data_IF_706107321917
#
_entry.id   IF_706107321917
#
_cell.length_a   1.000
_cell.length_b   1.000
_cell.length_c   1.000
_cell.angle_alpha   90.00
_cell.angle_beta   90.00
_cell.angle_gamma   90.00
#
_symmetry.space_group_name_H-M   'P 1'
#
loop_
_entity.id
_entity.type
_entity.pdbx_description
1 polymer ?
2 non-polymer ?
3 non-polymer ?
4 water ?
#
# COMPACT_ATOMS: atom_id res chain seq x y z
N UNK A 24 -7.95 -21.13 18.04
CA UNK A 24 -7.92 -20.20 16.88
C UNK A 24 -7.61 -18.75 17.27
N UNK A 25 -7.22 -18.55 18.54
CA UNK A 25 -6.67 -17.27 18.95
C UNK A 25 -5.41 -17.01 18.15
N UNK A 26 -5.17 -15.75 17.82
CA UNK A 26 -3.91 -15.36 17.24
C UNK A 26 -2.85 -15.32 18.36
N UNK A 27 -1.55 -15.21 17.99
CA UNK A 27 -0.53 -15.12 19.02
C UNK A 27 -0.70 -13.91 19.93
N UNK A 28 -0.35 -14.07 21.20
CA UNK A 28 -0.29 -12.94 22.12
C UNK A 28 0.63 -11.86 21.52
N UNK A 29 0.13 -10.63 21.48
CA UNK A 29 0.89 -9.51 20.93
C UNK A 29 0.68 -9.28 19.44
N UNK A 30 -0.19 -10.07 18.81
CA UNK A 30 -0.48 -9.89 17.37
C UNK A 30 -0.98 -8.48 17.10
N UNK A 31 -0.45 -7.85 16.05
CA UNK A 31 -0.74 -6.43 15.80
C UNK A 31 -1.93 -6.20 14.85
N UNK A 32 -3.09 -5.97 15.46
CA UNK A 32 -4.30 -5.64 14.71
C UNK A 32 -4.33 -4.14 14.44
N UNK A 33 -4.45 -3.78 13.17
CA UNK A 33 -4.47 -2.36 12.79
C UNK A 33 -5.47 -2.00 11.71
N UNK A 34 -5.39 -0.74 11.29
CA UNK A 34 -6.09 -0.26 10.10
C UNK A 34 -5.14 0.68 9.40
N UNK A 35 -5.36 0.88 8.10
CA UNK A 35 -4.46 1.63 7.24
C UNK A 35 -5.14 2.75 6.46
N UNK A 36 -4.36 3.79 6.15
CA UNK A 36 -4.75 4.91 5.27
C UNK A 36 -3.51 5.35 4.49
N UNK A 37 -3.70 6.34 3.62
CA UNK A 37 -2.57 7.04 3.00
C UNK A 37 -2.83 8.54 2.99
N UNK A 38 -1.75 9.30 2.87
CA UNK A 38 -1.79 10.75 3.05
C UNK A 38 -2.68 11.44 2.02
N UNK A 39 -2.45 11.20 0.73
CA UNK A 39 -3.26 11.88 -0.28
C UNK A 39 -4.74 11.47 -0.18
N UNK A 40 -4.99 10.27 0.30
CA UNK A 40 -6.34 9.74 0.28
C UNK A 40 -7.20 10.31 1.42
N UNK A 41 -6.55 10.80 2.48
CA UNK A 41 -7.33 11.27 3.66
C UNK A 41 -7.05 12.70 4.12
N UNK A 42 -5.87 13.26 3.86
CA UNK A 42 -5.44 14.47 4.60
C UNK A 42 -6.15 15.77 4.27
N UNK A 43 -6.47 15.99 3.00
CA UNK A 43 -6.84 17.34 2.54
C UNK A 43 -5.73 18.35 2.82
N UNK A 44 -6.15 19.58 3.16
CA UNK A 44 -5.19 20.68 3.40
C UNK A 44 -4.08 20.68 2.35
N UNK A 45 -4.49 20.60 1.09
CA UNK A 45 -3.54 20.32 -0.01
C UNK A 45 -2.55 21.46 -0.29
N UNK A 46 -2.89 22.67 0.13
CA UNK A 46 -2.05 23.85 -0.10
C UNK A 46 -1.84 24.66 1.16
N UNK A 47 -1.95 24.01 2.31
CA UNK A 47 -1.79 24.69 3.60
C UNK A 47 -0.42 24.44 4.20
N UNK A 48 -0.01 25.35 5.08
CA UNK A 48 1.21 25.20 5.88
C UNK A 48 2.47 24.97 5.05
N UNK A 49 2.50 25.57 3.86
CA UNK A 49 3.69 25.53 3.03
C UNK A 49 3.83 24.25 2.24
N UNK A 50 2.85 23.34 2.36
CA UNK A 50 2.89 22.09 1.57
C UNK A 50 3.04 22.37 0.07
N UNK A 51 3.95 21.65 -0.58
CA UNK A 51 4.16 21.79 -2.02
C UNK A 51 3.19 20.96 -2.85
N UNK A 52 3.09 21.27 -4.14
CA UNK A 52 2.24 20.47 -5.03
C UNK A 52 2.83 19.07 -5.24
N UNK A 53 1.98 18.06 -5.19
CA UNK A 53 2.39 16.69 -5.55
C UNK A 53 1.89 16.36 -6.95
N UNK A 54 2.39 15.24 -7.49
CA UNK A 54 1.92 14.76 -8.78
C UNK A 54 0.43 14.44 -8.75
N UNK A 55 -0.09 14.10 -7.57
CA UNK A 55 -1.54 13.86 -7.44
C UNK A 55 -2.37 15.14 -7.37
N UNK A 56 -1.85 16.20 -6.76
CA UNK A 56 -2.50 17.51 -6.86
C UNK A 56 -2.65 17.89 -8.31
N UNK A 57 -1.59 17.70 -9.08
CA UNK A 57 -1.59 18.06 -10.52
C UNK A 57 -2.52 17.14 -11.30
N UNK A 58 -2.42 15.84 -11.07
CA UNK A 58 -3.18 14.84 -11.81
C UNK A 58 -4.70 15.06 -11.67
N UNK A 59 -5.14 15.41 -10.47
CA UNK A 59 -6.56 15.58 -10.19
C UNK A 59 -7.12 16.91 -10.71
N UNK A 60 -6.23 17.76 -11.23
CA UNK A 60 -6.70 18.97 -11.91
C UNK A 60 -6.97 18.72 -13.38
N UNK A 61 -6.57 17.55 -13.87
CA UNK A 61 -6.74 17.21 -15.29
C UNK A 61 -8.15 16.68 -15.55
N UNK A 62 -8.92 17.40 -16.40
CA UNK A 62 -10.29 16.96 -16.70
C UNK A 62 -10.33 15.57 -17.30
N UNK A 63 -11.25 14.74 -16.79
CA UNK A 63 -11.43 13.38 -17.29
C UNK A 63 -10.62 12.29 -16.63
N UNK A 64 -9.61 12.65 -15.83
CA UNK A 64 -8.77 11.65 -15.18
C UNK A 64 -9.44 10.95 -13.98
N UNK A 65 -10.32 11.67 -13.29
CA UNK A 65 -10.94 11.17 -12.04
C UNK A 65 -12.47 11.15 -12.16
N UNK A 66 -13.09 10.07 -11.70
CA UNK A 66 -14.55 9.99 -11.67
C UNK A 66 -15.16 11.17 -10.92
N UNK A 67 -16.23 11.74 -11.48
CA UNK A 67 -16.94 12.87 -10.89
C UNK A 67 -16.09 14.15 -10.74
N UNK A 68 -14.90 14.15 -11.34
CA UNK A 68 -14.00 15.30 -11.24
C UNK A 68 -13.54 15.55 -9.81
N UNK A 69 -13.47 14.47 -9.03
CA UNK A 69 -13.07 14.51 -7.61
C UNK A 69 -11.57 14.75 -7.46
N UNK A 70 -11.17 15.24 -6.28
CA UNK A 70 -9.75 15.39 -5.94
C UNK A 70 -9.54 15.12 -4.46
N UNK A 71 -8.27 15.02 -4.07
CA UNK A 71 -7.92 14.97 -2.64
C UNK A 71 -7.76 16.35 -2.00
N UNK A 72 -8.35 17.39 -2.59
CA UNK A 72 -8.15 18.74 -2.04
C UNK A 72 -8.58 18.80 -0.58
N UNK A 73 -9.71 18.16 -0.27
CA UNK A 73 -10.23 18.11 1.10
C UNK A 73 -10.22 16.69 1.67
N UNK A 74 -10.68 15.73 0.88
CA UNK A 74 -10.70 14.33 1.30
C UNK A 74 -11.40 14.20 2.66
N UNK A 75 -10.75 13.54 3.62
CA UNK A 75 -11.33 13.36 4.97
C UNK A 75 -10.97 14.48 5.93
N UNK A 76 -10.29 15.50 5.41
CA UNK A 76 -9.86 16.65 6.22
C UNK A 76 -9.08 16.18 7.45
N UNK A 77 -8.32 15.10 7.29
CA UNK A 77 -7.62 14.48 8.42
C UNK A 77 -6.47 15.34 8.95
N UNK A 78 -5.88 16.17 8.10
CA UNK A 78 -4.80 17.05 8.56
C UNK A 78 -5.32 17.94 9.71
N UNK A 79 -6.56 18.39 9.57
CA UNK A 79 -7.21 19.15 10.64
C UNK A 79 -7.90 18.29 11.70
N UNK A 80 -8.44 17.15 11.28
CA UNK A 80 -9.30 16.31 12.14
C UNK A 80 -8.61 15.10 12.78
N UNK A 81 -7.29 15.07 12.71
CA UNK A 81 -6.54 13.89 13.14
C UNK A 81 -6.81 13.48 14.59
N UNK A 82 -7.10 14.43 15.48
CA UNK A 82 -7.39 14.07 16.88
C UNK A 82 -8.69 13.30 17.01
N UNK A 83 -9.70 13.68 16.23
CA UNK A 83 -10.94 12.90 16.16
C UNK A 83 -10.65 11.48 15.67
N UNK A 84 -9.83 11.36 14.63
CA UNK A 84 -9.52 10.05 14.06
C UNK A 84 -8.70 9.19 15.01
N UNK A 85 -7.79 9.82 15.74
CA UNK A 85 -7.07 9.15 16.82
C UNK A 85 -8.01 8.57 17.90
N UNK A 86 -9.06 9.32 18.25
CA UNK A 86 -9.99 8.78 19.25
C UNK A 86 -10.78 7.62 18.67
N UNK A 87 -11.12 7.69 17.38
CA UNK A 87 -11.82 6.57 16.71
C UNK A 87 -10.95 5.31 16.72
N UNK A 88 -9.66 5.48 16.45
CA UNK A 88 -8.72 4.36 16.55
C UNK A 88 -8.73 3.74 17.95
N UNK A 89 -8.71 4.60 18.97
CA UNK A 89 -8.75 4.17 20.36
C UNK A 89 -10.06 3.42 20.66
N UNK A 90 -11.19 3.96 20.16
CA UNK A 90 -12.50 3.31 20.35
C UNK A 90 -12.50 1.88 19.84
N UNK A 91 -11.77 1.64 18.75
CA UNK A 91 -11.74 0.30 18.17
C UNK A 91 -10.75 -0.63 18.87
N UNK A 92 -9.84 -0.07 19.67
CA UNK A 92 -8.82 -0.87 20.32
C UNK A 92 -7.66 -1.25 19.40
N UNK A 93 -7.47 -0.48 18.33
CA UNK A 93 -6.34 -0.78 17.42
C UNK A 93 -5.03 -0.89 18.18
N UNK A 94 -4.23 -1.90 17.83
CA UNK A 94 -2.88 -2.08 18.40
C UNK A 94 -1.85 -1.27 17.62
N UNK A 95 -2.20 -0.96 16.38
CA UNK A 95 -1.28 -0.33 15.45
C UNK A 95 -2.06 0.41 14.38
N UNK A 96 -1.45 1.43 13.78
CA UNK A 96 -2.09 2.22 12.73
C UNK A 96 -1.05 2.51 11.66
N UNK A 97 -1.40 2.22 10.40
CA UNK A 97 -0.53 2.43 9.25
C UNK A 97 -1.00 3.69 8.51
N UNK A 98 -0.11 4.67 8.41
CA UNK A 98 -0.38 5.89 7.65
C UNK A 98 0.78 6.10 6.68
N UNK A 99 0.60 7.00 5.72
CA UNK A 99 1.75 7.43 4.91
C UNK A 99 2.08 8.90 5.17
N UNK A 100 3.32 9.24 4.84
CA UNK A 100 3.84 10.61 5.02
C UNK A 100 3.82 11.29 3.67
N UNK A 101 3.19 12.47 3.61
CA UNK A 101 3.16 13.30 2.40
C UNK A 101 4.53 13.96 2.19
N UNK A 102 5.33 13.39 1.29
CA UNK A 102 6.66 13.93 1.01
C UNK A 102 6.62 15.45 0.71
N UNK A 103 5.60 15.92 -0.03
CA UNK A 103 5.51 17.35 -0.37
C UNK A 103 5.21 18.27 0.84
N UNK A 104 4.70 17.74 1.94
CA UNK A 104 4.61 18.52 3.18
C UNK A 104 5.97 18.76 3.80
N UNK A 105 6.89 17.83 3.54
CA UNK A 105 8.20 17.80 4.19
C UNK A 105 9.24 18.53 3.35
N UNK A 106 9.27 18.25 2.05
CA UNK A 106 10.08 19.02 1.10
C UNK A 106 9.15 19.55 0.00
N UNK A 107 8.61 20.75 0.21
CA UNK A 107 7.68 21.36 -0.75
C UNK A 107 8.28 21.70 -2.12
N UNK A 108 9.59 21.96 -2.19
CA UNK A 108 10.16 22.51 -3.41
C UNK A 108 11.59 22.05 -3.69
N UNK A 109 12.12 22.48 -4.83
CA UNK A 109 13.45 22.06 -5.28
C UNK A 109 14.62 22.55 -4.43
N UNK A 110 14.38 23.43 -3.45
CA UNK A 110 15.47 23.84 -2.54
C UNK A 110 15.88 22.68 -1.63
N UNK A 111 15.02 21.67 -1.56
CA UNK A 111 15.20 20.49 -0.69
C UNK A 111 15.08 20.82 0.80
N UNK A 112 14.82 22.09 1.13
CA UNK A 112 14.69 22.53 2.51
C UNK A 112 13.49 21.91 3.21
N UNK A 113 13.67 21.59 4.49
CA UNK A 113 12.65 20.91 5.27
C UNK A 113 11.58 21.91 5.70
N UNK A 114 10.32 21.58 5.44
CA UNK A 114 9.22 22.39 5.93
C UNK A 114 8.83 21.92 7.33
N UNK A 115 9.07 22.79 8.31
CA UNK A 115 8.91 22.40 9.71
C UNK A 115 7.46 22.20 10.14
N UNK A 116 6.55 22.96 9.54
CA UNK A 116 5.11 22.76 9.80
C UNK A 116 4.64 21.38 9.37
N UNK A 117 5.12 20.95 8.20
CA UNK A 117 4.78 19.62 7.67
C UNK A 117 5.29 18.54 8.59
N UNK A 118 6.56 18.66 8.97
CA UNK A 118 7.16 17.69 9.88
C UNK A 118 6.44 17.65 11.24
N UNK A 119 6.07 18.83 11.74
CA UNK A 119 5.36 18.93 13.02
C UNK A 119 4.04 18.16 13.04
N UNK A 120 3.34 18.16 11.91
CA UNK A 120 2.09 17.42 11.80
C UNK A 120 2.32 15.95 12.13
N UNK A 121 3.31 15.35 11.48
CA UNK A 121 3.60 13.92 11.72
C UNK A 121 4.13 13.66 13.12
N UNK A 122 4.89 14.60 13.67
CA UNK A 122 5.31 14.52 15.07
C UNK A 122 4.10 14.47 15.99
N UNK A 123 3.14 15.37 15.77
CA UNK A 123 1.90 15.43 16.58
C UNK A 123 1.05 14.16 16.43
N UNK A 124 0.95 13.66 15.20
CA UNK A 124 0.22 12.43 14.94
C UNK A 124 0.83 11.26 15.71
N UNK A 125 2.14 11.11 15.58
CA UNK A 125 2.87 10.01 16.21
C UNK A 125 2.80 10.10 17.74
N UNK A 126 2.95 11.31 18.28
CA UNK A 126 2.77 11.53 19.72
C UNK A 126 1.38 11.07 20.18
N UNK A 127 0.37 11.41 19.39
CA UNK A 127 -1.02 11.02 19.69
C UNK A 127 -1.21 9.52 19.65
N UNK A 128 -0.59 8.86 18.67
CA UNK A 128 -0.63 7.41 18.60
C UNK A 128 -0.07 6.79 19.87
N UNK A 129 1.11 7.25 20.28
CA UNK A 129 1.75 6.71 21.48
C UNK A 129 0.96 6.97 22.75
N UNK A 130 0.33 8.14 22.81
CA UNK A 130 -0.54 8.51 23.92
C UNK A 130 -1.68 7.51 24.14
N UNK A 131 -2.12 6.89 23.05
CA UNK A 131 -3.23 5.94 23.05
C UNK A 131 -2.78 4.47 22.92
N UNK A 132 -1.48 4.24 23.10
CA UNK A 132 -0.88 2.90 23.01
C UNK A 132 -1.13 2.23 21.67
N UNK A 133 -1.04 3.04 20.61
CA UNK A 133 -1.15 2.54 19.24
C UNK A 133 0.22 2.63 18.60
N UNK A 134 0.71 1.51 18.09
CA UNK A 134 2.04 1.47 17.48
C UNK A 134 2.01 2.06 16.06
N UNK A 135 2.79 3.13 15.81
CA UNK A 135 2.83 3.68 14.45
C UNK A 135 3.54 2.78 13.43
N UNK A 136 2.92 2.62 12.26
CA UNK A 136 3.66 2.14 11.08
C UNK A 136 3.56 3.26 10.04
N UNK A 137 4.71 3.75 9.56
CA UNK A 137 4.75 4.85 8.57
C UNK A 137 5.23 4.37 7.21
N UNK A 138 4.43 4.65 6.18
CA UNK A 138 4.82 4.46 4.79
C UNK A 138 5.44 5.75 4.28
N UNK A 139 6.67 5.68 3.81
CA UNK A 139 7.35 6.89 3.35
C UNK A 139 6.81 7.36 2.00
N UNK A 140 6.51 6.41 1.12
CA UNK A 140 6.00 6.75 -0.21
C UNK A 140 4.75 5.99 -0.58
N UNK A 141 3.61 6.68 -0.56
CA UNK A 141 2.36 6.12 -1.00
C UNK A 141 1.80 7.00 -2.17
N UNK A 142 2.68 7.19 -3.15
CA UNK A 142 2.32 7.64 -4.48
C UNK A 142 2.23 9.17 -4.76
N UNK A 143 2.35 9.95 -3.71
CA UNK A 143 2.22 11.36 -3.78
C UNK A 143 3.59 12.07 -3.89
N UNK A 144 4.28 11.71 -4.97
CA UNK A 144 5.56 12.34 -5.25
C UNK A 144 5.47 13.87 -5.33
N UNK A 145 6.41 14.59 -4.69
CA UNK A 145 6.41 16.06 -4.89
C UNK A 145 6.64 16.39 -6.34
N UNK A 146 5.88 17.36 -6.85
CA UNK A 146 6.07 17.80 -8.23
C UNK A 146 7.52 18.21 -8.53
N UNK A 147 8.22 18.80 -7.57
CA UNK A 147 9.63 19.16 -7.80
C UNK A 147 10.49 17.95 -8.15
N UNK A 148 10.20 16.79 -7.57
CA UNK A 148 10.95 15.58 -7.93
C UNK A 148 10.58 15.13 -9.34
N UNK A 149 9.30 15.21 -9.68
CA UNK A 149 8.84 14.92 -11.04
C UNK A 149 9.51 15.86 -12.07
N UNK A 150 9.68 17.13 -11.69
CA UNK A 150 10.37 18.10 -12.56
C UNK A 150 11.84 17.72 -12.78
N UNK A 151 12.43 16.96 -11.86
CA UNK A 151 13.80 16.47 -11.97
C UNK A 151 13.86 15.03 -12.51
N UNK A 152 12.76 14.62 -13.15
CA UNK A 152 12.71 13.33 -13.83
C UNK A 152 11.81 12.28 -13.20
N UNK A 153 11.42 12.50 -11.96
CA UNK A 153 10.62 11.51 -11.23
C UNK A 153 11.32 10.15 -11.22
N UNK A 154 10.54 9.08 -11.25
CA UNK A 154 11.12 7.72 -11.16
C UNK A 154 11.90 7.28 -12.40
N UNK A 155 11.79 8.05 -13.49
CA UNK A 155 12.62 7.79 -14.66
C UNK A 155 14.09 8.10 -14.38
N UNK A 156 14.32 9.03 -13.45
CA UNK A 156 15.68 9.45 -13.14
C UNK A 156 16.24 8.68 -11.98
N UNK A 157 17.44 8.12 -12.20
CA UNK A 157 18.19 7.45 -11.15
C UNK A 157 18.38 8.33 -9.90
N UNK A 158 18.52 9.64 -10.10
CA UNK A 158 18.78 10.56 -9.01
C UNK A 158 17.60 10.65 -8.03
N UNK A 159 16.42 10.26 -8.49
CA UNK A 159 15.26 10.27 -7.59
C UNK A 159 15.42 9.29 -6.41
N UNK A 160 16.23 8.25 -6.61
CA UNK A 160 16.57 7.29 -5.54
C UNK A 160 17.36 7.98 -4.44
N UNK A 161 18.27 8.87 -4.84
CA UNK A 161 19.02 9.66 -3.88
C UNK A 161 18.14 10.69 -3.19
N UNK A 162 17.24 11.32 -3.95
CA UNK A 162 16.30 12.26 -3.30
C UNK A 162 15.44 11.54 -2.25
N UNK A 163 14.97 10.35 -2.59
CA UNK A 163 14.17 9.54 -1.68
C UNK A 163 14.97 9.14 -0.43
N UNK A 164 16.23 8.82 -0.62
CA UNK A 164 17.03 8.52 0.52
C UNK A 164 17.28 9.72 1.41
N UNK A 165 17.42 10.93 0.82
CA UNK A 165 17.61 12.11 1.66
C UNK A 165 16.33 12.42 2.47
N UNK A 166 15.19 12.22 1.84
CA UNK A 166 13.88 12.37 2.49
C UNK A 166 13.74 11.36 3.64
N UNK A 167 14.06 10.10 3.35
CA UNK A 167 14.03 9.05 4.38
C UNK A 167 14.95 9.42 5.54
N UNK A 168 16.18 9.85 5.23
CA UNK A 168 17.11 10.21 6.30
C UNK A 168 16.50 11.28 7.22
N UNK A 169 15.92 12.32 6.63
CA UNK A 169 15.31 13.40 7.41
C UNK A 169 14.22 12.87 8.34
N UNK A 170 13.34 12.02 7.81
CA UNK A 170 12.21 11.51 8.59
C UNK A 170 12.65 10.55 9.67
N UNK A 171 13.60 9.69 9.32
CA UNK A 171 14.08 8.71 10.30
C UNK A 171 14.92 9.41 11.39
N UNK A 172 15.69 10.43 11.00
CA UNK A 172 16.37 11.25 12.01
C UNK A 172 15.38 11.96 12.94
N UNK A 173 14.28 12.46 12.37
CA UNK A 173 13.28 13.19 13.15
C UNK A 173 12.46 12.29 14.06
N UNK A 174 12.08 11.12 13.55
CA UNK A 174 11.02 10.34 14.20
C UNK A 174 11.32 8.85 14.36
N UNK A 175 12.55 8.44 14.07
CA UNK A 175 12.90 7.02 14.03
C UNK A 175 12.60 6.26 15.31
N UNK A 176 12.99 6.85 16.44
CA UNK A 176 12.82 6.25 17.77
C UNK A 176 11.35 6.20 18.20
N UNK A 177 10.49 6.91 17.46
CA UNK A 177 9.07 7.00 17.76
C UNK A 177 8.19 6.19 16.81
N UNK A 178 8.78 5.70 15.71
CA UNK A 178 8.02 4.93 14.74
C UNK A 178 8.70 3.57 14.66
N UNK A 179 8.09 2.54 15.27
CA UNK A 179 8.76 1.24 15.32
C UNK A 179 8.73 0.44 14.02
N UNK A 180 7.86 0.81 13.09
CA UNK A 180 7.74 0.09 11.83
C UNK A 180 7.67 1.09 10.69
N UNK A 181 8.64 1.00 9.78
CA UNK A 181 8.70 1.87 8.59
C UNK A 181 8.58 1.03 7.34
N UNK A 182 7.84 1.56 6.36
CA UNK A 182 7.73 0.98 5.03
C UNK A 182 8.28 2.01 4.05
N UNK A 183 9.17 1.58 3.15
CA UNK A 183 9.73 2.51 2.17
C UNK A 183 8.67 2.86 1.12
N UNK A 184 8.36 1.89 0.26
CA UNK A 184 7.37 2.03 -0.80
C UNK A 184 6.12 1.24 -0.55
N UNK A 185 5.01 1.81 -1.01
CA UNK A 185 3.75 1.10 -1.14
C UNK A 185 3.51 0.75 -2.61
N UNK A 186 3.33 -0.54 -2.86
CA UNK A 186 2.90 -1.06 -4.18
C UNK A 186 3.66 -0.46 -5.37
N UNK A 187 4.98 -0.67 -5.42
CA UNK A 187 5.74 -0.16 -6.56
C UNK A 187 5.24 -0.69 -7.92
N UNK A 188 4.65 -1.89 -7.96
CA UNK A 188 4.08 -2.43 -9.21
C UNK A 188 2.96 -1.54 -9.75
N UNK A 189 2.16 -0.98 -8.84
CA UNK A 189 1.05 -0.12 -9.26
C UNK A 189 1.59 1.19 -9.83
N UNK A 190 2.62 1.75 -9.18
CA UNK A 190 3.31 2.93 -9.70
C UNK A 190 3.79 2.69 -11.14
N UNK A 191 4.42 1.54 -11.35
CA UNK A 191 4.89 1.13 -12.69
C UNK A 191 3.70 1.01 -13.66
N UNK A 192 2.73 0.18 -13.33
CA UNK A 192 1.66 -0.14 -14.29
C UNK A 192 0.67 1.01 -14.51
N UNK A 193 0.11 1.53 -13.43
CA UNK A 193 -0.90 2.58 -13.54
C UNK A 193 -0.29 3.92 -13.91
N UNK A 194 0.94 4.17 -13.42
CA UNK A 194 1.59 5.47 -13.58
C UNK A 194 2.37 5.63 -14.87
N UNK A 195 2.86 4.52 -15.43
CA UNK A 195 3.74 4.59 -16.60
C UNK A 195 3.33 3.72 -17.79
N UNK A 196 2.66 2.60 -17.54
CA UNK A 196 2.19 1.73 -18.61
C UNK A 196 0.85 2.23 -19.16
N UNK A 197 -0.08 2.49 -18.25
CA UNK A 197 -1.48 2.74 -18.59
C UNK A 197 -1.92 4.20 -18.49
N UNK A 198 -1.13 5.02 -17.80
CA UNK A 198 -1.46 6.44 -17.60
C UNK A 198 -2.71 6.71 -16.80
N UNK A 199 -3.18 5.71 -16.05
CA UNK A 199 -4.41 5.84 -15.28
C UNK A 199 -4.20 6.60 -13.96
N UNK A 200 -3.00 6.47 -13.41
CA UNK A 200 -2.58 7.19 -12.19
C UNK A 200 -1.45 8.15 -12.51
N UNK A 201 -1.22 9.11 -11.63
CA UNK A 201 -0.11 10.05 -11.75
C UNK A 201 1.23 9.29 -11.85
N UNK A 202 2.17 9.79 -12.68
CA UNK A 202 2.17 11.02 -13.48
C UNK A 202 1.51 10.91 -14.86
N UNK A 203 0.89 9.76 -15.14
CA UNK A 203 0.01 9.61 -16.30
C UNK A 203 0.72 9.31 -17.61
N UNK A 204 1.87 8.64 -17.52
CA UNK A 204 2.59 8.21 -18.71
C UNK A 204 1.99 6.93 -19.27
N UNK A 205 2.08 6.79 -20.58
CA UNK A 205 1.50 5.63 -21.28
C UNK A 205 2.55 5.07 -22.24
N UNK A 206 3.63 4.55 -21.68
CA UNK A 206 4.72 3.96 -22.45
C UNK A 206 5.22 2.72 -21.71
N UNK A 207 4.66 1.55 -22.04
CA UNK A 207 5.05 0.24 -21.49
C UNK A 207 6.56 -0.01 -21.44
N UNK A 208 7.30 0.58 -22.38
CA UNK A 208 8.75 0.33 -22.47
C UNK A 208 9.52 0.91 -21.30
N UNK A 209 8.85 1.78 -20.53
CA UNK A 209 9.48 2.50 -19.42
C UNK A 209 9.42 1.73 -18.10
N UNK A 210 8.61 0.68 -18.05
CA UNK A 210 8.34 -0.03 -16.79
C UNK A 210 9.55 -0.59 -16.06
N UNK A 211 10.48 -1.21 -16.78
CA UNK A 211 11.69 -1.75 -16.19
C UNK A 211 12.56 -0.69 -15.53
N UNK A 212 12.83 0.38 -16.28
CA UNK A 212 13.58 1.52 -15.78
C UNK A 212 12.97 2.05 -14.48
N UNK A 213 11.65 2.24 -14.49
CA UNK A 213 10.93 2.75 -13.32
C UNK A 213 11.06 1.77 -12.16
N UNK A 214 10.83 0.48 -12.45
CA UNK A 214 10.90 -0.56 -11.41
C UNK A 214 12.27 -0.57 -10.74
N UNK A 215 13.33 -0.47 -11.56
CA UNK A 215 14.68 -0.47 -11.03
C UNK A 215 14.94 0.73 -10.11
N UNK A 216 14.47 1.91 -10.53
CA UNK A 216 14.68 3.09 -9.71
C UNK A 216 13.85 3.07 -8.42
N UNK A 217 12.63 2.53 -8.49
CA UNK A 217 11.86 2.31 -7.25
C UNK A 217 12.62 1.39 -6.29
N UNK A 218 13.09 0.26 -6.81
CA UNK A 218 13.90 -0.69 -6.01
C UNK A 218 15.19 -0.06 -5.47
N UNK A 219 15.91 0.67 -6.33
CA UNK A 219 17.11 1.38 -5.91
C UNK A 219 16.82 2.40 -4.80
N UNK A 220 15.69 3.12 -4.91
CA UNK A 220 15.29 4.10 -3.89
C UNK A 220 14.99 3.41 -2.55
N UNK A 221 14.36 2.24 -2.62
CA UNK A 221 14.13 1.42 -1.43
C UNK A 221 15.47 1.04 -0.79
N UNK A 222 16.40 0.55 -1.61
CA UNK A 222 17.70 0.16 -1.12
C UNK A 222 18.48 1.29 -0.48
N UNK A 223 18.49 2.46 -1.12
CA UNK A 223 19.23 3.61 -0.57
C UNK A 223 18.55 4.13 0.68
N UNK A 224 17.22 4.06 0.71
CA UNK A 224 16.46 4.46 1.90
C UNK A 224 16.78 3.53 3.07
N UNK A 225 16.88 2.23 2.78
CA UNK A 225 17.19 1.23 3.79
C UNK A 225 18.61 1.44 4.32
N UNK A 226 19.53 1.80 3.44
CA UNK A 226 20.89 2.14 3.87
C UNK A 226 20.86 3.33 4.83
N UNK A 227 20.05 4.34 4.52
CA UNK A 227 19.95 5.51 5.38
C UNK A 227 19.41 5.11 6.75
N UNK A 228 18.42 4.20 6.75
CA UNK A 228 17.82 3.69 7.99
C UNK A 228 18.84 2.93 8.82
N UNK A 229 19.60 2.04 8.19
CA UNK A 229 20.62 1.26 8.92
C UNK A 229 21.69 2.16 9.52
N UNK A 230 22.07 3.23 8.79
CA UNK A 230 23.05 4.19 9.29
C UNK A 230 22.59 4.90 10.56
N UNK A 231 21.29 5.24 10.61
CA UNK A 231 20.73 5.91 11.76
C UNK A 231 20.43 4.93 12.87
N UNK A 232 20.10 3.69 12.49
CA UNK A 232 19.86 2.60 13.45
C UNK A 232 18.97 3.02 14.63
N UNK A 233 17.75 3.52 14.33
CA UNK A 233 16.88 4.02 15.42
C UNK A 233 16.48 2.91 16.40
N UNK A 234 16.50 3.24 17.69
CA UNK A 234 16.23 2.27 18.75
C UNK A 234 14.84 1.66 18.63
N UNK A 235 14.80 0.32 18.59
CA UNK A 235 13.54 -0.43 18.59
C UNK A 235 12.76 -0.38 17.29
N UNK A 236 13.37 0.13 16.23
CA UNK A 236 12.68 0.36 14.95
C UNK A 236 13.09 -0.63 13.87
N UNK A 237 12.14 -0.92 12.97
CA UNK A 237 12.36 -1.86 11.87
C UNK A 237 11.88 -1.26 10.56
N UNK A 238 12.46 -1.72 9.45
CA UNK A 238 12.07 -1.19 8.14
C UNK A 238 11.85 -2.30 7.11
N UNK A 239 10.78 -2.16 6.35
CA UNK A 239 10.50 -3.07 5.26
C UNK A 239 9.94 -2.34 4.05
N UNK A 240 9.22 -3.10 3.23
CA UNK A 240 8.61 -2.58 2.00
C UNK A 240 7.26 -3.26 1.83
N UNK A 241 6.28 -2.55 1.26
CA UNK A 241 4.95 -3.12 1.03
C UNK A 241 4.73 -3.39 -0.46
N UNK A 242 4.39 -4.64 -0.77
CA UNK A 242 4.12 -5.07 -2.15
C UNK A 242 2.68 -5.54 -2.28
N UNK A 243 2.07 -5.27 -3.45
CA UNK A 243 0.78 -5.88 -3.74
C UNK A 243 0.94 -7.14 -4.59
N UNK A 244 -0.01 -8.04 -4.42
CA UNK A 244 0.01 -9.33 -5.11
C UNK A 244 -1.40 -9.70 -5.52
N UNK A 245 -1.53 -10.44 -6.62
CA UNK A 245 -2.78 -11.11 -6.94
C UNK A 245 -2.46 -12.56 -7.17
N UNK A 246 -2.91 -13.43 -6.26
CA UNK A 246 -2.68 -14.86 -6.39
C UNK A 246 -3.19 -15.30 -7.76
N UNK A 247 -2.37 -16.05 -8.49
CA UNK A 247 -2.70 -16.45 -9.86
C UNK A 247 -3.21 -17.89 -9.88
N UNK A 248 -4.38 -18.08 -10.50
CA UNK A 248 -4.87 -19.43 -10.79
C UNK A 248 -5.15 -19.59 -12.28
N UNK A 249 -4.71 -20.73 -12.87
CA UNK A 249 -5.07 -20.98 -14.26
C UNK A 249 -6.56 -21.32 -14.35
N UNK A 250 -7.23 -20.97 -15.45
CA UNK A 250 -8.65 -21.26 -15.60
C UNK A 250 -8.94 -22.76 -15.85
N UNK A 251 -7.92 -23.52 -16.22
CA UNK A 251 -8.08 -24.96 -16.46
C UNK A 251 -6.84 -25.72 -16.04
N UNK A 252 -6.92 -27.05 -16.13
CA UNK A 252 -5.76 -27.93 -15.87
C UNK A 252 -4.86 -28.11 -17.10
N UNK A 253 -5.22 -27.50 -18.23
CA UNK A 253 -4.44 -27.62 -19.47
C UNK A 253 -3.01 -27.05 -19.37
N UNK A 254 -2.00 -27.78 -19.90
CA UNK A 254 -0.60 -27.31 -19.77
C UNK A 254 -0.36 -25.87 -20.22
N UNK A 255 -0.99 -25.45 -21.31
CA UNK A 255 -0.82 -24.08 -21.80
C UNK A 255 -1.29 -23.04 -20.77
N UNK A 256 -2.42 -23.33 -20.12
CA UNK A 256 -2.97 -22.42 -19.10
C UNK A 256 -2.07 -22.41 -17.86
N UNK A 257 -1.56 -23.59 -17.49
CA UNK A 257 -0.63 -23.70 -16.38
C UNK A 257 0.63 -22.88 -16.62
N UNK A 258 1.15 -22.97 -17.84
CA UNK A 258 2.31 -22.18 -18.24
C UNK A 258 2.06 -20.67 -18.19
N UNK A 259 0.92 -20.25 -18.73
CA UNK A 259 0.56 -18.84 -18.73
C UNK A 259 0.45 -18.34 -17.28
N UNK A 260 -0.15 -19.17 -16.42
CA UNK A 260 -0.30 -18.82 -15.01
C UNK A 260 1.07 -18.67 -14.31
N UNK A 261 1.99 -19.58 -14.63
CA UNK A 261 3.35 -19.52 -14.06
C UNK A 261 4.08 -18.24 -14.46
N UNK A 262 4.01 -17.91 -15.74
CA UNK A 262 4.62 -16.70 -16.28
C UNK A 262 3.99 -15.45 -15.65
N UNK A 263 2.66 -15.46 -15.54
CA UNK A 263 1.95 -14.31 -14.96
C UNK A 263 2.33 -14.16 -13.48
N UNK A 264 2.45 -15.29 -12.78
CA UNK A 264 2.87 -15.24 -11.38
C UNK A 264 4.26 -14.60 -11.21
N UNK A 265 5.20 -15.05 -12.03
CA UNK A 265 6.58 -14.54 -11.98
C UNK A 265 6.59 -13.02 -12.15
N UNK A 266 5.81 -12.53 -13.10
CA UNK A 266 5.78 -11.11 -13.40
C UNK A 266 4.96 -10.32 -12.38
N UNK A 267 3.67 -10.66 -12.27
CA UNK A 267 2.75 -9.95 -11.39
C UNK A 267 3.18 -9.97 -9.91
N UNK A 268 3.66 -11.13 -9.45
CA UNK A 268 3.91 -11.33 -8.01
C UNK A 268 5.36 -11.36 -7.57
N UNK A 269 6.28 -11.58 -8.50
CA UNK A 269 7.69 -11.71 -8.12
C UNK A 269 8.60 -10.70 -8.80
N UNK A 270 8.05 -9.77 -9.57
CA UNK A 270 8.89 -8.76 -10.23
C UNK A 270 9.78 -8.08 -9.18
N UNK A 271 9.18 -7.70 -8.04
CA UNK A 271 9.92 -7.00 -7.00
C UNK A 271 10.54 -7.93 -5.98
N UNK A 272 9.82 -8.99 -5.61
CA UNK A 272 10.32 -9.92 -4.60
C UNK A 272 11.64 -10.58 -5.00
N UNK A 273 11.76 -10.95 -6.28
CA UNK A 273 12.97 -11.64 -6.71
C UNK A 273 14.25 -10.80 -6.51
N UNK A 274 14.30 -9.57 -7.05
CA UNK A 274 15.45 -8.72 -6.74
C UNK A 274 15.60 -8.37 -5.27
N UNK A 275 14.50 -8.13 -4.56
CA UNK A 275 14.61 -7.81 -3.14
C UNK A 275 15.28 -8.93 -2.33
N UNK A 276 14.86 -10.17 -2.56
CA UNK A 276 15.36 -11.28 -1.76
C UNK A 276 16.60 -11.94 -2.38
N UNK A 277 16.57 -12.13 -3.71
CA UNK A 277 17.61 -12.88 -4.43
C UNK A 277 18.64 -12.03 -5.18
N UNK A 278 18.44 -10.71 -5.24
CA UNK A 278 19.41 -9.83 -5.91
C UNK A 278 19.57 -10.03 -7.40
N UNK A 279 18.52 -10.53 -8.05
CA UNK A 279 18.45 -10.65 -9.50
C UNK A 279 17.02 -10.42 -9.95
N UNK A 280 16.85 -9.94 -11.18
CA UNK A 280 15.52 -9.90 -11.79
C UNK A 280 15.21 -11.27 -12.41
N UNK A 281 13.95 -11.69 -12.33
CA UNK A 281 13.56 -12.94 -12.96
C UNK A 281 13.47 -12.86 -14.48
N UNK A 282 13.37 -14.02 -15.12
CA UNK A 282 13.32 -14.09 -16.58
C UNK A 282 12.09 -13.43 -17.20
N UNK A 283 10.93 -13.58 -16.55
CA UNK A 283 9.72 -12.91 -17.04
C UNK A 283 9.90 -11.39 -17.09
N UNK A 284 10.59 -10.85 -16.10
CA UNK A 284 10.85 -9.42 -16.01
C UNK A 284 11.79 -8.94 -17.12
N UNK A 285 12.89 -9.66 -17.29
CA UNK A 285 13.89 -9.33 -18.31
C UNK A 285 13.33 -9.47 -19.74
N UNK A 286 12.41 -10.41 -19.94
CA UNK A 286 11.76 -10.55 -21.24
C UNK A 286 10.75 -9.43 -21.50
N UNK A 287 10.01 -9.05 -20.45
CA UNK A 287 9.08 -7.93 -20.53
C UNK A 287 9.82 -6.63 -20.78
N UNK A 288 11.04 -6.54 -20.23
CA UNK A 288 11.77 -5.28 -20.24
C UNK A 288 13.20 -5.14 -20.77
N UNK A 289 13.47 -5.39 -22.06
CA UNK A 289 14.57 -6.28 -22.36
C UNK A 289 15.79 -5.33 -22.13
N UNK A 290 15.53 -4.02 -22.10
CA UNK A 290 16.55 -2.97 -21.79
C UNK A 290 16.85 -2.72 -20.30
N UNK A 291 16.21 -3.47 -19.42
CA UNK A 291 16.42 -3.30 -17.97
C UNK A 291 17.92 -3.32 -17.56
N UNK A 292 18.72 -4.28 -18.07
CA UNK A 292 20.13 -4.28 -17.67
C UNK A 292 20.92 -2.97 -17.87
N UNK A 293 20.47 -2.12 -18.79
CA UNK A 293 21.13 -0.83 -19.07
C UNK A 293 21.07 0.15 -17.89
N UNK A 294 20.16 -0.08 -16.95
CA UNK A 294 19.98 0.84 -15.82
C UNK A 294 20.61 0.31 -14.54
N UNK A 295 21.21 -0.88 -14.62
CA UNK A 295 21.78 -1.52 -13.43
C UNK A 295 23.26 -1.22 -13.30
N UNK A 296 23.60 -0.39 -12.33
CA UNK A 296 24.99 -0.08 -12.00
C UNK A 296 25.63 -1.22 -11.19
N UNK A 297 26.98 -1.29 -11.18
CA UNK A 297 27.65 -2.44 -10.53
C UNK A 297 27.24 -2.76 -9.08
N UNK A 298 26.81 -1.77 -8.32
CA UNK A 298 26.45 -2.02 -6.91
C UNK A 298 25.02 -2.50 -6.57
N UNK A 299 24.09 -2.54 -7.52
CA UNK A 299 22.85 -1.77 -7.45
C UNK A 299 22.05 -2.95 -6.88
N UNK A 300 22.30 -4.14 -7.42
CA UNK A 300 21.59 -5.34 -6.94
C UNK A 300 21.90 -5.73 -5.50
N UNK A 301 23.16 -5.51 -5.08
CA UNK A 301 23.57 -5.67 -3.70
C UNK A 301 22.80 -4.69 -2.80
N UNK A 302 22.76 -3.42 -3.19
CA UNK A 302 22.01 -2.40 -2.45
C UNK A 302 20.51 -2.75 -2.36
N UNK A 303 19.95 -3.19 -3.47
CA UNK A 303 18.52 -3.48 -3.56
C UNK A 303 18.13 -4.69 -2.67
N UNK A 304 19.05 -5.65 -2.55
CA UNK A 304 18.79 -6.90 -1.85
C UNK A 304 19.31 -6.97 -0.41
N UNK A 305 19.80 -5.85 0.14
CA UNK A 305 20.19 -5.80 1.55
C UNK A 305 18.97 -6.22 2.40
N UNK A 306 19.21 -6.95 3.51
CA UNK A 306 18.07 -7.50 4.28
C UNK A 306 17.08 -6.48 4.80
N UNK A 307 15.80 -6.73 4.52
CA UNK A 307 14.68 -6.02 5.13
C UNK A 307 14.27 -6.71 6.43
N UNK A 308 13.64 -5.97 7.32
CA UNK A 308 13.21 -6.53 8.61
C UNK A 308 11.88 -7.28 8.47
N UNK A 309 11.06 -6.84 7.54
CA UNK A 309 9.76 -7.47 7.30
C UNK A 309 9.24 -7.14 5.90
N UNK A 310 8.30 -7.94 5.44
CA UNK A 310 7.60 -7.70 4.19
C UNK A 310 6.16 -7.28 4.49
N UNK A 311 5.72 -6.19 3.85
CA UNK A 311 4.31 -5.79 3.88
C UNK A 311 3.60 -6.41 2.69
N UNK A 312 2.53 -7.13 2.97
CA UNK A 312 1.70 -7.76 1.94
C UNK A 312 0.34 -7.05 1.78
N UNK A 313 0.04 -6.59 0.57
CA UNK A 313 -1.28 -6.03 0.24
C UNK A 313 -1.99 -7.01 -0.67
N UNK A 314 -3.18 -7.42 -0.28
CA UNK A 314 -3.96 -8.39 -1.07
C UNK A 314 -5.42 -8.05 -1.00
N UNK A 315 -6.08 -8.13 -2.15
CA UNK A 315 -7.52 -7.93 -2.26
C UNK A 315 -8.20 -9.06 -3.00
N UNK A 316 -7.57 -9.55 -4.07
CA UNK A 316 -8.24 -10.44 -5.02
C UNK A 316 -7.25 -11.24 -5.85
N UNK A 317 -7.66 -12.45 -6.29
CA UNK A 317 -6.82 -13.24 -7.19
C UNK A 317 -7.00 -12.80 -8.63
N UNK A 318 -6.17 -13.34 -9.52
CA UNK A 318 -6.35 -13.17 -10.95
C UNK A 318 -6.41 -14.55 -11.59
N UNK A 319 -7.31 -14.70 -12.54
CA UNK A 319 -7.49 -15.98 -13.24
C UNK A 319 -7.02 -15.83 -14.67
N UNK A 320 -6.21 -16.79 -15.10
CA UNK A 320 -5.40 -16.62 -16.31
C UNK A 320 -5.59 -17.79 -17.26
N UNK A 321 -5.65 -17.48 -18.55
CA UNK A 321 -5.59 -18.54 -19.56
C UNK A 321 -4.52 -18.18 -20.58
N UNK A 322 -4.06 -19.21 -21.31
CA UNK A 322 -3.17 -19.02 -22.44
C UNK A 322 -3.93 -18.38 -23.60
N UNK A 323 -3.21 -17.62 -24.42
CA UNK A 323 -3.74 -17.03 -25.63
C UNK A 323 -2.74 -17.22 -26.76
N UNK A 324 -3.24 -17.36 -28.01
CA UNK A 324 -2.30 -17.34 -29.15
C UNK A 324 -1.61 -15.99 -29.36
N UNK A 325 -2.33 -14.89 -29.15
CA UNK A 325 -1.77 -13.55 -29.42
C UNK A 325 -0.87 -13.03 -28.27
N UNK A 326 0.17 -12.24 -28.62
CA UNK A 326 1.05 -11.62 -27.61
C UNK A 326 0.27 -10.88 -26.52
N UNK A 327 0.72 -10.96 -25.26
CA UNK A 327 1.88 -11.70 -24.76
C UNK A 327 1.63 -13.18 -24.41
N UNK A 328 0.56 -13.77 -24.94
CA UNK A 328 0.30 -15.21 -24.75
C UNK A 328 -0.45 -15.53 -23.48
N UNK A 329 -0.94 -14.48 -22.83
CA UNK A 329 -1.65 -14.57 -21.55
C UNK A 329 -2.89 -13.68 -21.62
N UNK A 330 -4.01 -14.20 -21.15
CA UNK A 330 -5.24 -13.44 -21.04
C UNK A 330 -5.79 -13.55 -19.62
N UNK A 331 -6.09 -12.42 -19.02
CA UNK A 331 -6.75 -12.40 -17.71
C UNK A 331 -8.24 -12.54 -17.92
N UNK A 332 -8.83 -13.52 -17.23
CA UNK A 332 -10.24 -13.80 -17.38
C UNK A 332 -11.00 -13.13 -16.25
N UNK A 333 -11.95 -12.28 -16.62
CA UNK A 333 -12.76 -11.57 -15.63
C UNK A 333 -13.79 -12.49 -14.98
N UNK A 334 -14.12 -12.15 -13.73
CA UNK A 334 -15.05 -12.93 -12.93
C UNK A 334 -16.27 -12.04 -12.65
N UNK A 335 -17.47 -12.60 -12.79
CA UNK A 335 -18.70 -11.83 -12.60
C UNK A 335 -19.16 -11.80 -11.14
N UNK A 336 -18.91 -12.90 -10.43
CA UNK A 336 -19.36 -13.11 -9.06
C UNK A 336 -18.48 -14.18 -8.40
N UNK A 337 -18.21 -14.09 -7.08
CA UNK A 337 -18.61 -13.00 -6.19
C UNK A 337 -17.57 -11.88 -6.25
N UNK A 338 -18.04 -10.64 -6.36
CA UNK A 338 -17.15 -9.51 -6.48
C UNK A 338 -17.55 -8.37 -5.54
N UNK A 339 -16.62 -7.45 -5.34
CA UNK A 339 -16.91 -6.24 -4.59
C UNK A 339 -17.39 -5.16 -5.55
N UNK A 340 -17.64 -3.96 -5.01
CA UNK A 340 -18.03 -2.80 -5.84
C UNK A 340 -16.95 -2.41 -6.86
N UNK A 341 -15.71 -2.84 -6.65
CA UNK A 341 -14.63 -2.61 -7.64
C UNK A 341 -14.66 -3.64 -8.77
N UNK A 342 -15.52 -4.64 -8.64
CA UNK A 342 -15.50 -5.80 -9.56
C UNK A 342 -14.37 -6.78 -9.27
N UNK A 343 -13.77 -6.67 -8.09
CA UNK A 343 -12.67 -7.56 -7.66
C UNK A 343 -13.19 -8.84 -7.00
N UNK A 344 -12.72 -9.98 -7.49
CA UNK A 344 -13.15 -11.28 -6.96
C UNK A 344 -12.87 -11.44 -5.47
N UNK A 345 -13.89 -11.92 -4.75
CA UNK A 345 -13.73 -12.25 -3.34
C UNK A 345 -13.33 -13.74 -3.22
N UNK A 346 -12.08 -13.97 -2.84
CA UNK A 346 -11.53 -15.34 -2.71
C UNK A 346 -10.50 -15.41 -1.57
N UNK A 347 -10.98 -15.59 -0.32
CA UNK A 347 -10.06 -15.59 0.80
C UNK A 347 -8.96 -16.64 0.71
N UNK A 348 -9.22 -17.77 0.04
CA UNK A 348 -8.17 -18.76 -0.12
C UNK A 348 -6.96 -18.17 -0.89
N UNK A 349 -7.21 -17.16 -1.72
CA UNK A 349 -6.13 -16.43 -2.41
C UNK A 349 -5.11 -15.86 -1.44
N UNK A 350 -5.58 -15.38 -0.29
CA UNK A 350 -4.69 -14.81 0.72
C UNK A 350 -3.83 -15.89 1.37
N UNK A 351 -4.47 -16.99 1.76
CA UNK A 351 -3.75 -18.14 2.31
C UNK A 351 -2.67 -18.63 1.32
N UNK A 352 -3.07 -18.85 0.07
CA UNK A 352 -2.15 -19.35 -0.96
C UNK A 352 -0.96 -18.39 -1.18
N UNK A 353 -1.25 -17.10 -1.19
CA UNK A 353 -0.21 -16.07 -1.37
C UNK A 353 0.81 -16.15 -0.24
N UNK A 354 0.32 -16.16 1.00
CA UNK A 354 1.23 -16.16 2.14
C UNK A 354 2.07 -17.43 2.18
N UNK A 355 1.45 -18.56 1.90
CA UNK A 355 2.21 -19.83 1.88
C UNK A 355 3.24 -19.83 0.76
N UNK A 356 2.86 -19.29 -0.39
CA UNK A 356 3.76 -19.28 -1.56
C UNK A 356 4.98 -18.42 -1.30
N UNK A 357 4.76 -17.22 -0.77
CA UNK A 357 5.89 -16.33 -0.42
C UNK A 357 6.83 -17.04 0.56
N UNK A 358 6.26 -17.63 1.60
CA UNK A 358 7.04 -18.29 2.65
C UNK A 358 7.82 -19.49 2.11
N UNK A 359 7.19 -20.29 1.26
CA UNK A 359 7.88 -21.44 0.69
C UNK A 359 8.99 -21.02 -0.28
N UNK A 360 8.74 -19.96 -1.05
CA UNK A 360 9.66 -19.55 -2.11
C UNK A 360 10.83 -18.73 -1.56
N UNK A 361 10.53 -17.81 -0.64
CA UNK A 361 11.53 -16.84 -0.19
C UNK A 361 11.95 -17.02 1.27
N UNK A 362 11.40 -18.03 1.94
CA UNK A 362 11.70 -18.28 3.34
C UNK A 362 10.74 -17.65 4.32
N UNK A 363 10.79 -18.11 5.57
CA UNK A 363 9.91 -17.67 6.64
C UNK A 363 10.36 -16.32 7.20
N UNK A 364 10.13 -15.25 6.44
CA UNK A 364 10.44 -13.92 6.95
C UNK A 364 9.20 -13.28 7.57
N UNK A 365 9.40 -12.28 8.43
CA UNK A 365 8.28 -11.62 9.07
C UNK A 365 7.38 -10.92 8.04
N UNK A 366 6.08 -11.16 8.14
CA UNK A 366 5.11 -10.56 7.23
C UNK A 366 4.04 -9.81 8.03
N UNK A 367 3.72 -8.60 7.58
CA UNK A 367 2.51 -7.90 8.02
C UNK A 367 1.60 -7.79 6.82
N UNK A 368 0.32 -8.11 7.00
CA UNK A 368 -0.65 -7.82 5.93
C UNK A 368 -0.96 -6.34 6.10
N UNK A 369 -0.37 -5.53 5.23
CA UNK A 369 -0.45 -4.07 5.35
C UNK A 369 -1.70 -3.44 4.71
N UNK A 370 -2.39 -4.22 3.87
CA UNK A 370 -3.75 -3.86 3.40
C UNK A 370 -4.53 -5.12 3.03
N UNK A 371 -5.78 -5.16 3.46
CA UNK A 371 -6.77 -6.12 3.01
C UNK A 371 -8.12 -5.52 3.35
N UNK A 372 -9.06 -5.54 2.41
CA UNK A 372 -10.38 -4.97 2.66
C UNK A 372 -11.22 -4.97 1.39
N UNK A 373 -12.34 -4.27 1.45
CA UNK A 373 -13.31 -4.35 0.34
C UNK A 373 -14.16 -3.10 0.21
N UNK A 374 -14.53 -2.77 -1.03
CA UNK A 374 -15.45 -1.68 -1.29
C UNK A 374 -16.84 -2.24 -1.53
N UNK A 375 -17.82 -1.70 -0.81
CA UNK A 375 -19.25 -2.00 -1.03
C UNK A 375 -20.04 -0.68 -0.99
N UNK A 376 -21.23 -0.67 -1.57
CA UNK A 376 -22.04 0.56 -1.67
C UNK A 376 -22.77 0.88 -0.36
N UNK A 377 -22.03 1.40 0.62
CA UNK A 377 -22.60 1.68 1.96
C UNK A 377 -23.52 2.88 1.98
N UNK A 378 -24.61 2.75 2.70
CA UNK A 378 -25.62 3.80 2.88
C UNK A 378 -26.14 3.83 4.30
N UNK A 379 -26.11 4.97 4.93
CA UNK A 379 -26.71 5.05 6.26
C UNK A 379 -28.20 4.72 6.22
N UNK A 380 -28.68 4.02 7.22
CA UNK A 380 -30.07 3.78 7.39
C UNK A 380 -30.77 4.96 8.01
N UNK A 381 -32.06 4.81 8.21
CA UNK A 381 -32.86 5.92 8.62
C UNK A 381 -32.52 6.37 10.02
N UNK A 382 -31.93 5.49 10.81
CA UNK A 382 -31.43 5.83 12.11
C UNK A 382 -30.00 6.35 12.16
N UNK A 383 -29.38 6.30 11.02
CA UNK A 383 -28.01 6.83 10.86
C UNK A 383 -26.92 5.80 11.01
N UNK A 384 -27.28 4.53 11.11
CA UNK A 384 -26.29 3.46 11.24
C UNK A 384 -25.91 2.92 9.86
N UNK A 385 -24.68 2.45 9.74
CA UNK A 385 -24.19 1.94 8.48
C UNK A 385 -23.88 0.47 8.64
N UNK A 386 -24.77 -0.37 8.13
CA UNK A 386 -24.61 -1.80 8.29
C UNK A 386 -24.11 -2.41 7.00
N UNK A 387 -22.93 -2.99 7.08
CA UNK A 387 -22.22 -3.51 5.91
C UNK A 387 -21.87 -4.99 6.08
N UNK A 388 -22.89 -5.88 6.11
CA UNK A 388 -22.62 -7.30 6.32
C UNK A 388 -21.71 -7.95 5.27
N UNK A 389 -21.71 -7.43 4.03
CA UNK A 389 -20.83 -7.98 2.99
C UNK A 389 -19.38 -7.73 3.34
N UNK A 390 -19.10 -6.57 3.93
CA UNK A 390 -17.73 -6.27 4.36
C UNK A 390 -17.33 -7.13 5.57
N UNK A 391 -18.25 -7.31 6.51
CA UNK A 391 -18.00 -8.27 7.59
C UNK A 391 -17.65 -9.66 7.02
N UNK A 392 -18.45 -10.12 6.06
CA UNK A 392 -18.18 -11.41 5.41
C UNK A 392 -16.80 -11.47 4.78
N UNK A 393 -16.40 -10.38 4.12
CA UNK A 393 -15.08 -10.30 3.50
C UNK A 393 -13.98 -10.47 4.57
N UNK A 394 -14.09 -9.70 5.65
CA UNK A 394 -13.07 -9.79 6.70
C UNK A 394 -13.08 -11.13 7.42
N UNK A 395 -14.26 -11.69 7.65
CA UNK A 395 -14.38 -13.02 8.29
C UNK A 395 -13.57 -14.06 7.50
N UNK A 396 -13.79 -14.09 6.18
CA UNK A 396 -13.10 -15.09 5.35
C UNK A 396 -11.60 -14.86 5.30
N UNK A 397 -11.21 -13.60 5.12
CA UNK A 397 -9.80 -13.26 4.93
C UNK A 397 -8.94 -13.36 6.19
N UNK A 398 -9.48 -12.90 7.32
CA UNK A 398 -8.80 -13.07 8.60
C UNK A 398 -8.70 -14.58 8.94
N UNK A 399 -9.75 -15.33 8.63
CA UNK A 399 -9.71 -16.80 8.80
C UNK A 399 -8.58 -17.43 7.99
N UNK A 400 -8.43 -16.99 6.75
CA UNK A 400 -7.38 -17.49 5.85
C UNK A 400 -5.99 -17.11 6.37
N UNK A 401 -5.85 -15.87 6.85
CA UNK A 401 -4.60 -15.44 7.46
C UNK A 401 -4.25 -16.30 8.67
N UNK A 402 -5.26 -16.63 9.47
CA UNK A 402 -5.02 -17.49 10.65
C UNK A 402 -4.54 -18.87 10.26
N UNK A 403 -5.09 -19.43 9.18
CA UNK A 403 -4.66 -20.76 8.69
C UNK A 403 -3.21 -20.72 8.23
N UNK A 404 -2.84 -19.61 7.57
CA UNK A 404 -1.48 -19.42 7.08
C UNK A 404 -0.52 -19.41 8.26
N UNK A 405 -0.91 -18.70 9.31
CA UNK A 405 -0.09 -18.61 10.51
C UNK A 405 0.08 -20.01 11.11
N UNK A 406 -1.02 -20.76 11.22
CA UNK A 406 -1.00 -22.15 11.75
C UNK A 406 -0.06 -23.03 10.93
N UNK A 407 -0.04 -22.80 9.63
CA UNK A 407 0.78 -23.60 8.71
C UNK A 407 2.19 -23.07 8.47
N UNK A 408 2.63 -22.12 9.29
CA UNK A 408 4.04 -21.75 9.38
C UNK A 408 4.46 -20.40 8.82
N UNK A 409 3.50 -19.57 8.42
CA UNK A 409 3.83 -18.22 7.97
C UNK A 409 4.06 -17.35 9.20
N UNK A 410 5.14 -16.57 9.19
CA UNK A 410 5.43 -15.67 10.30
C UNK A 410 4.64 -14.35 10.15
N UNK A 411 3.32 -14.47 10.31
CA UNK A 411 2.41 -13.32 10.24
C UNK A 411 2.41 -12.60 11.58
N UNK A 412 2.77 -11.31 11.54
CA UNK A 412 2.99 -10.50 12.75
C UNK A 412 1.87 -9.48 12.99
N UNK A 413 1.09 -9.19 11.96
CA UNK A 413 0.04 -8.19 12.07
C UNK A 413 -0.86 -8.16 10.87
N UNK A 414 -2.00 -7.49 11.04
CA UNK A 414 -3.03 -7.41 9.99
C UNK A 414 -3.61 -6.01 10.02
N UNK A 415 -3.56 -5.31 8.90
CA UNK A 415 -4.09 -3.94 8.77
C UNK A 415 -5.27 -3.90 7.78
N UNK A 416 -6.45 -3.61 8.31
CA UNK A 416 -7.62 -3.42 7.47
C UNK A 416 -7.46 -2.17 6.61
N UNK A 417 -7.64 -2.32 5.29
CA UNK A 417 -7.83 -1.15 4.43
C UNK A 417 -9.34 -0.95 4.32
N UNK A 418 -9.87 0.19 4.77
CA UNK A 418 -9.13 1.33 5.33
C UNK A 418 -9.80 1.73 6.64
N UNK A 419 -9.10 2.48 7.47
CA UNK A 419 -9.74 3.08 8.65
C UNK A 419 -11.00 3.88 8.26
N UNK A 420 -10.88 4.66 7.18
CA UNK A 420 -11.90 5.65 6.78
C UNK A 420 -12.24 5.48 5.31
N UNK A 421 -13.51 5.70 4.95
CA UNK A 421 -13.82 5.97 3.55
C UNK A 421 -12.95 7.12 3.08
N UNK A 422 -12.46 7.02 1.85
CA UNK A 422 -11.50 8.01 1.41
C UNK A 422 -11.47 8.18 -0.11
N UNK A 423 -10.50 8.97 -0.58
CA UNK A 423 -10.33 9.22 -2.02
C UNK A 423 -9.69 8.01 -2.68
N UNK A 424 -10.48 7.25 -3.42
CA UNK A 424 -9.99 6.03 -4.06
C UNK A 424 -9.43 6.34 -5.46
N UNK A 425 -8.40 7.18 -5.49
CA UNK A 425 -7.63 7.42 -6.71
C UNK A 425 -8.54 7.76 -7.90
N UNK A 426 -8.40 7.07 -9.04
CA UNK A 426 -9.19 7.45 -10.22
C UNK A 426 -10.71 7.23 -10.05
N UNK A 427 -11.10 6.41 -9.07
CA UNK A 427 -12.52 6.21 -8.75
C UNK A 427 -13.07 7.36 -7.91
N UNK A 428 -12.21 8.27 -7.43
CA UNK A 428 -12.63 9.34 -6.53
C UNK A 428 -13.39 8.81 -5.32
N UNK A 429 -14.48 9.50 -5.00
CA UNK A 429 -15.31 9.14 -3.83
C UNK A 429 -16.44 8.16 -4.15
N UNK A 430 -16.40 7.53 -5.33
CA UNK A 430 -17.44 6.57 -5.71
C UNK A 430 -17.29 5.20 -5.04
N UNK A 431 -16.15 5.01 -4.38
CA UNK A 431 -15.85 3.72 -3.77
C UNK A 431 -15.50 3.93 -2.29
N UNK A 432 -16.12 3.13 -1.44
CA UNK A 432 -15.96 3.26 0.00
C UNK A 432 -15.31 2.00 0.56
N UNK A 433 -14.09 2.13 1.05
CA UNK A 433 -13.33 1.00 1.61
C UNK A 433 -13.29 1.04 3.15
N UNK A 434 -13.90 2.06 3.74
CA UNK A 434 -13.71 2.28 5.17
C UNK A 434 -14.40 1.25 6.05
N UNK A 435 -13.83 1.03 7.24
CA UNK A 435 -14.63 0.42 8.31
C UNK A 435 -15.36 1.53 9.08
N UNK A 436 -14.97 2.77 8.83
CA UNK A 436 -15.67 3.96 9.35
C UNK A 436 -16.22 4.75 8.16
N UNK A 437 -17.51 5.02 8.19
CA UNK A 437 -18.19 5.78 7.15
C UNK A 437 -17.89 7.25 7.33
N UNK A 438 -17.57 7.92 6.23
CA UNK A 438 -17.37 9.37 6.24
C UNK A 438 -18.42 10.04 5.35
N UNK A 439 -19.16 10.98 5.94
CA UNK A 439 -20.03 11.83 5.15
C UNK A 439 -19.15 12.97 4.68
N UNK A 440 -18.87 13.01 3.38
CA UNK A 440 -17.92 13.98 2.85
C UNK A 440 -18.47 15.41 2.80
N UNK A 441 -19.78 15.54 2.96
CA UNK A 441 -20.42 16.87 3.05
C UNK A 441 -20.24 17.52 4.43
N UNK A 442 -20.20 16.71 5.48
CA UNK A 442 -20.18 17.22 6.85
C UNK A 442 -18.93 16.80 7.62
N UNK A 443 -18.20 15.83 7.05
CA UNK A 443 -17.04 15.19 7.68
C UNK A 443 -17.38 14.33 8.92
N UNK A 444 -18.68 14.11 9.14
CA UNK A 444 -19.11 13.22 10.21
C UNK A 444 -18.61 11.79 9.98
N UNK A 445 -18.03 11.20 11.02
CA UNK A 445 -17.60 9.81 11.00
C UNK A 445 -18.60 8.95 11.77
N UNK A 446 -18.94 7.79 11.21
CA UNK A 446 -19.78 6.79 11.86
C UNK A 446 -19.13 5.41 11.75
N UNK A 447 -18.95 4.72 12.88
CA UNK A 447 -18.46 3.33 12.82
C UNK A 447 -19.46 2.48 12.04
N UNK A 448 -18.96 1.75 11.04
CA UNK A 448 -19.79 0.78 10.36
C UNK A 448 -19.91 -0.50 11.20
N UNK A 449 -20.85 -1.37 10.84
CA UNK A 449 -20.97 -2.67 11.49
C UNK A 449 -19.61 -3.39 11.47
N UNK A 450 -18.90 -3.29 10.34
CA UNK A 450 -17.58 -3.93 10.24
C UNK A 450 -16.55 -3.42 11.27
N UNK A 451 -16.58 -2.12 11.60
CA UNK A 451 -15.72 -1.56 12.66
C UNK A 451 -16.06 -2.18 14.03
N UNK A 452 -17.36 -2.27 14.32
CA UNK A 452 -17.84 -2.88 15.56
C UNK A 452 -17.42 -4.35 15.67
N UNK A 453 -17.60 -5.06 14.57
CA UNK A 453 -17.19 -6.46 14.45
C UNK A 453 -15.68 -6.59 14.65
N UNK A 454 -14.91 -5.71 14.01
CA UNK A 454 -13.45 -5.76 14.11
C UNK A 454 -12.95 -5.46 15.53
N UNK A 455 -13.56 -4.49 16.18
CA UNK A 455 -13.27 -4.22 17.59
C UNK A 455 -13.40 -5.52 18.41
N UNK A 456 -14.46 -6.28 18.14
CA UNK A 456 -14.66 -7.57 18.84
C UNK A 456 -13.56 -8.58 18.52
N UNK A 457 -13.16 -8.66 17.25
CA UNK A 457 -12.05 -9.53 16.85
C UNK A 457 -10.76 -9.16 17.61
N UNK A 458 -10.45 -7.86 17.67
CA UNK A 458 -9.26 -7.42 18.38
C UNK A 458 -9.33 -7.83 19.86
N UNK A 459 -10.47 -7.58 20.48
CA UNK A 459 -10.65 -7.86 21.92
C UNK A 459 -10.55 -9.36 22.21
N UNK A 460 -11.02 -10.17 21.28
CA UNK A 460 -11.00 -11.63 21.38
C UNK A 460 -9.68 -12.23 20.91
N UNK A 461 -8.85 -11.38 20.30
CA UNK A 461 -7.64 -11.79 19.57
C UNK A 461 -7.90 -12.90 18.53
N UNK A 462 -9.02 -12.79 17.83
CA UNK A 462 -9.36 -13.76 16.80
C UNK A 462 -10.83 -13.81 16.54
N UNK A 463 -11.21 -14.69 15.62
CA UNK A 463 -12.60 -14.81 15.18
C UNK A 463 -13.51 -15.47 16.22
N UNK A 464 -14.80 -15.26 16.03
CA UNK A 464 -15.91 -15.87 16.79
C UNK A 464 -16.38 -15.02 17.96
#
# INVERSE_FOLDING_TARGET
MGSSHHHHHHSSGLVPRGSHMNVKKFPEGFLWGAATSSYQIEGAWNEDGKGESIWDRFTRIPGKIKNGDSGDVACDHYHRYEQDLDLMRQLGLKTYRFSIAWARIQPDSSRQINQRGLDFYRRLVEGLHKRDILPMATLYHWDLPQWVEDEGGWLSRESASRFAEYTHALVAALGDQIPLWVTHNEPMVTVWAGYHMGLFAPGLKDPTLGGRVAHHLLLSHGQALQAFRALSPAGSQMGITLNFNTIYPVSAEPADVEAARRMHSFQNELFLEPLIRGQYNQATLMAYPNLPEFIAPEDMQTISAPIDFLGVNYYNPMRVKSSPQPPGIEVVQVESPVTAMGWEIAPEGLYDLLMGITRTYGKLPIYITENGAAFDDQPDQSGQVNDPQRVGYFQGHIGAARRALADGVDLRGYYAWSLLDNFEWAEGYSKRFGIIYVDFETQQRTLKQSAQWYRDVIANNGLED
#
